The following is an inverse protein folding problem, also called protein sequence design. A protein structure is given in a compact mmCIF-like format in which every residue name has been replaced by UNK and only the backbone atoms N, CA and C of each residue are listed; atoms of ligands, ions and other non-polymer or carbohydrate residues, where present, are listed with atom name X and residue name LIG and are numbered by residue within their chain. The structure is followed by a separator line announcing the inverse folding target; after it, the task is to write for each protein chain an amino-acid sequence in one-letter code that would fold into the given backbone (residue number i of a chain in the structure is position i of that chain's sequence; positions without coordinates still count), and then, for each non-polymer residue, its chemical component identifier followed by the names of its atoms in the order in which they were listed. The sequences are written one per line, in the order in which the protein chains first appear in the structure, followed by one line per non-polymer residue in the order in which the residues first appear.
data_IF_802809816309
#
_entry.id   IF_802809816309
#
_cell.length_a   1.000
_cell.length_b   1.000
_cell.length_c   1.000
_cell.angle_alpha   90.00
_cell.angle_beta   90.00
_cell.angle_gamma   90.00
#
_symmetry.space_group_name_H-M   'P 1'
#
loop_
_entity.id
_entity.type
_entity.pdbx_description
1 polymer ?
#
# COMPACT_ATOMS: atom_id res chain seq x y z
N UNK A 1 0.95 -52.38 58.79
CA UNK A 1 0.61 -52.81 57.46
C UNK A 1 0.80 -51.91 56.58
N UNK A 2 1.33 -52.41 55.23
CA UNK A 2 1.93 -51.52 54.45
C UNK A 2 0.37 -51.55 52.83
N UNK A 3 -0.03 -50.27 53.22
CA UNK A 3 -0.24 -49.91 51.55
C UNK A 3 0.08 -48.33 51.47
N UNK A 4 0.96 -48.89 50.11
CA UNK A 4 1.02 -47.50 49.28
C UNK A 4 0.48 -47.18 48.12
N UNK A 5 -0.65 -46.16 47.89
CA UNK A 5 -1.13 -45.71 46.62
C UNK A 5 -1.13 -43.95 46.55
N UNK A 6 -0.32 -43.51 46.29
CA UNK A 6 0.42 -42.80 44.99
C UNK A 6 -0.63 -41.63 44.58
N UNK A 7 -0.49 -40.38 44.75
CA UNK A 7 -0.66 -39.03 43.57
C UNK A 7 -2.08 -39.01 43.49
N UNK A 8 -2.64 -38.24 44.56
CA UNK A 8 -3.60 -37.40 43.50
C UNK A 8 -3.28 -36.13 42.74
N UNK A 9 -3.10 -35.86 41.79
CA UNK A 9 -2.77 -34.43 40.64
C UNK A 9 -3.60 -33.84 40.97
N UNK A 10 -2.82 -32.27 41.03
CA UNK A 10 -2.57 -31.03 40.42
C UNK A 10 -4.41 -30.77 39.68
N UNK A 11 -5.04 -29.27 40.46
CA UNK A 11 -4.88 -28.21 39.80
C UNK A 11 -6.39 -28.08 38.56
N UNK A 12 -6.95 -27.63 38.98
CA UNK A 12 -7.08 -26.58 37.54
C UNK A 12 -8.27 -25.61 37.94
N UNK A 13 -7.84 -24.08 38.23
CA UNK A 13 -8.39 -22.95 38.37
C UNK A 13 -8.91 -22.92 37.08
N UNK A 14 -10.01 -22.67 36.01
CA UNK A 14 -9.87 -22.07 34.75
C UNK A 14 -9.93 -20.73 34.92
N UNK A 15 -9.07 -19.87 34.46
CA UNK A 15 -8.60 -18.48 34.96
C UNK A 15 -9.32 -18.11 32.86
N UNK A 16 -10.30 -17.97 32.57
CA UNK A 16 -10.74 -17.30 30.93
C UNK A 16 -9.94 -16.32 30.58
N UNK A 17 -8.72 -16.19 30.09
CA UNK A 17 -7.67 -14.93 29.63
C UNK A 17 -8.77 -14.57 28.33
N UNK A 18 -9.94 -13.96 27.95
CA UNK A 18 -10.20 -13.37 27.34
C UNK A 18 -9.02 -12.17 26.34
N UNK A 19 -7.99 -13.28 25.57
CA UNK A 19 -7.24 -12.50 24.84
C UNK A 19 -7.95 -11.88 23.52
N UNK A 20 -8.11 -10.56 24.17
CA UNK A 20 -8.49 -9.39 23.09
C UNK A 20 -7.03 -9.42 21.62
N UNK A 21 -6.86 -10.49 20.93
CA UNK A 21 -6.47 -10.18 19.43
C UNK A 21 -7.11 -8.70 18.94
N UNK A 22 -6.02 -7.72 19.82
CA UNK A 22 -6.31 -6.32 18.83
C UNK A 22 -5.28 -7.03 17.35
N UNK A 23 -5.88 -7.45 16.77
CA UNK A 23 -5.37 -7.04 15.53
C UNK A 23 -5.31 -5.65 15.02
N UNK A 24 -4.24 -5.24 15.52
CA UNK A 24 -4.04 -3.88 15.34
C UNK A 24 -4.23 -3.93 13.71
N UNK A 25 -5.31 -2.91 13.46
CA UNK A 25 -4.50 -2.43 11.83
C UNK A 25 -4.23 -0.99 12.13
N UNK A 26 -2.50 -2.21 12.10
CA UNK A 26 -1.56 -0.79 11.64
C UNK A 26 -2.29 0.14 10.49
N UNK A 27 -2.28 1.67 11.65
CA UNK A 27 -3.06 2.45 10.75
C UNK A 27 -2.11 2.76 9.84
N UNK A 28 -2.31 2.34 8.51
CA UNK A 28 -1.65 2.56 7.25
C UNK A 28 -1.17 4.07 6.85
N UNK A 29 0.18 4.83 7.04
CA UNK A 29 0.25 6.11 7.44
C UNK A 29 -0.03 6.63 5.78
N UNK A 30 -1.30 6.42 5.05
CA UNK A 30 -1.57 6.81 3.71
C UNK A 30 -1.92 8.43 3.80
N UNK A 31 -1.29 9.20 2.91
CA UNK A 31 -1.29 10.36 2.39
C UNK A 31 -2.97 10.64 2.44
N UNK A 32 -4.14 11.31 3.27
CA UNK A 32 -5.16 11.34 2.77
C UNK A 32 -5.52 12.71 2.04
N UNK A 33 -4.92 14.04 2.21
CA UNK A 33 -4.57 15.06 1.48
C UNK A 33 -4.69 15.34 0.25
N UNK A 34 -5.76 15.79 -0.81
CA UNK A 34 -5.40 15.85 -1.94
C UNK A 34 -4.30 16.47 -2.28
N UNK A 35 -4.26 17.65 -2.25
CA UNK A 35 -3.49 18.64 -2.75
C UNK A 35 -1.78 17.95 -1.91
N UNK A 36 -1.66 17.16 -0.93
CA UNK A 36 -0.49 17.02 -0.33
C UNK A 36 -0.32 16.39 -2.12
N UNK A 37 -0.39 14.69 -2.11
CA UNK A 37 -0.53 14.44 -2.62
C UNK A 37 -0.17 14.75 -4.63
N UNK A 38 -1.24 15.66 -4.72
CA UNK A 38 -1.07 16.19 -6.34
C UNK A 38 0.15 17.15 -6.31
N UNK A 39 1.02 17.84 -5.05
CA UNK A 39 2.23 18.36 -5.08
C UNK A 39 3.40 17.32 -4.77
N UNK A 40 3.06 16.36 -4.29
CA UNK A 40 4.04 15.35 -3.92
C UNK A 40 4.36 14.79 -5.33
N UNK A 41 3.06 14.09 -6.37
CA UNK A 41 3.59 13.23 -7.69
C UNK A 41 3.59 14.30 -8.71
N UNK A 42 3.00 15.43 -8.84
CA UNK A 42 2.61 16.45 -10.22
C UNK A 42 4.10 16.93 -10.55
N UNK A 43 4.65 16.52 -11.48
CA UNK A 43 6.20 16.68 -11.85
C UNK A 43 6.92 15.85 -12.29
N UNK A 44 6.56 14.72 -10.71
CA UNK A 44 7.84 13.72 -10.84
C UNK A 44 7.89 12.52 -11.54
N UNK A 45 8.71 11.79 -11.46
CA UNK A 45 8.81 10.32 -12.11
C UNK A 45 8.96 9.40 -10.40
N UNK A 46 8.03 8.77 -11.03
CA UNK A 46 8.30 7.74 -10.32
C UNK A 46 8.88 6.18 -10.37
N UNK A 47 10.07 5.80 -9.79
CA UNK A 47 11.27 4.97 -10.24
C UNK A 47 11.13 3.73 -9.10
N UNK A 48 10.20 2.36 -9.20
CA UNK A 48 10.49 1.68 -8.14
C UNK A 48 10.03 0.05 -9.05
N UNK A 49 9.45 -0.96 -8.15
CA UNK A 49 8.98 -2.20 -8.24
C UNK A 49 7.91 -2.53 -8.20
N UNK A 50 7.14 -3.29 -9.02
CA UNK A 50 5.52 -3.73 -9.00
C UNK A 50 5.83 -5.12 -8.19
N UNK A 51 5.50 -5.25 -6.91
CA UNK A 51 5.96 -6.42 -5.75
C UNK A 51 5.41 -7.15 -6.37
N UNK A 52 4.03 -7.80 -6.98
CA UNK A 52 3.50 -8.99 -7.37
C UNK A 52 4.42 -9.85 -8.75
N UNK A 53 5.23 -8.73 -9.28
CA UNK A 53 6.03 -9.52 -10.25
C UNK A 53 7.18 -9.14 -10.61
N UNK A 54 7.88 -8.85 -9.33
CA UNK A 54 9.21 -8.22 -9.15
C UNK A 54 9.59 -7.14 -10.31
N UNK A 55 8.77 -6.63 -10.75
CA UNK A 55 9.38 -6.18 -12.20
C UNK A 55 9.20 -4.72 -12.27
N UNK A 56 11.00 -3.82 -12.89
CA UNK A 56 10.67 -2.44 -12.69
C UNK A 56 9.65 -2.28 -12.62
N UNK A 57 9.02 -0.65 -12.23
CA UNK A 57 7.54 0.13 -12.33
C UNK A 57 8.02 1.02 -12.66
N UNK A 58 7.83 2.46 -13.75
CA UNK A 58 8.13 3.45 -13.21
C UNK A 58 6.81 4.19 -14.15
N UNK A 59 6.50 5.34 -13.46
CA UNK A 59 5.54 6.20 -14.13
C UNK A 59 6.11 7.83 -14.16
N UNK A 60 5.62 8.29 -14.83
CA UNK A 60 6.33 9.88 -15.30
C UNK A 60 4.64 10.30 -15.01
N UNK A 61 4.81 11.26 -13.93
CA UNK A 61 3.04 12.46 -13.58
C UNK A 61 3.51 13.83 -13.79
N UNK A 62 2.77 13.92 -15.00
CA UNK A 62 2.80 15.52 -15.97
C UNK A 62 2.25 16.04 -14.86
N UNK A 63 2.59 17.18 -15.20
CA UNK A 63 1.48 18.43 -14.09
C UNK A 63 0.71 18.56 -14.47
N UNK A 64 0.10 18.39 -15.88
CA UNK A 64 -0.76 18.94 -16.72
C UNK A 64 -1.89 17.56 -16.92
N UNK A 65 -1.60 16.80 -15.32
CA UNK A 65 -2.80 15.24 -15.38
C UNK A 65 -1.99 14.16 -16.61
N UNK A 66 -1.19 14.40 -17.29
CA UNK A 66 -0.54 13.37 -18.12
C UNK A 66 0.05 12.39 -17.71
N UNK A 67 -0.20 10.88 -18.02
CA UNK A 67 0.40 9.84 -17.29
C UNK A 67 1.62 8.94 -18.36
N UNK A 68 2.70 8.98 -17.85
CA UNK A 68 3.48 7.96 -18.67
C UNK A 68 3.92 6.97 -18.57
N UNK A 69 4.21 5.54 -18.63
CA UNK A 69 4.82 4.60 -18.04
C UNK A 69 6.23 4.29 -19.32
N UNK A 70 7.49 3.60 -18.40
CA UNK A 70 8.67 3.29 -18.95
C UNK A 70 8.31 2.67 -20.33
N UNK A 71 7.23 2.43 -21.09
CA UNK A 71 6.93 1.51 -22.26
C UNK A 71 7.30 2.95 -23.41
N UNK A 72 6.56 3.85 -22.62
CA UNK A 72 5.97 5.21 -23.42
C UNK A 72 4.07 4.84 -23.80
N UNK A 73 3.39 3.89 -22.88
CA UNK A 73 2.31 4.06 -22.78
C UNK A 73 1.85 5.14 -21.96
N UNK A 74 0.78 5.84 -22.46
CA UNK A 74 0.19 7.47 -22.08
C UNK A 74 -1.26 7.32 -21.47
N UNK A 75 -1.61 7.77 -20.35
CA UNK A 75 -2.54 7.98 -19.50
C UNK A 75 -2.84 8.83 -19.11
N UNK A 76 -3.57 9.34 -18.23
CA UNK A 76 -4.44 10.30 -17.66
C UNK A 76 -4.15 9.89 -15.85
N UNK A 77 -4.04 10.56 -14.96
CA UNK A 77 -3.95 10.33 -13.48
C UNK A 77 -4.29 11.77 -12.89
N UNK A 78 -5.00 11.64 -11.90
CA UNK A 78 -5.76 12.71 -11.40
C UNK A 78 -5.65 12.08 -9.73
N UNK A 79 -5.72 12.86 -8.41
CA UNK A 79 -5.91 12.91 -7.23
C UNK A 79 -7.56 12.55 -6.51
N UNK A 80 -8.45 11.67 -6.00
CA UNK A 80 -9.60 11.65 -5.74
C UNK A 80 -10.02 12.59 -4.59
N UNK A 81 -11.19 12.95 -3.66
CA UNK A 81 -11.35 13.82 -2.75
C UNK A 81 -10.80 13.05 -1.36
N UNK A 82 -10.17 11.87 -1.57
CA UNK A 82 -9.46 10.96 -0.45
C UNK A 82 -8.32 10.77 -0.58
N UNK A 83 -7.90 11.40 -1.57
CA UNK A 83 -6.27 11.31 -1.63
C UNK A 83 -5.39 10.30 -2.36
N UNK A 84 -6.62 10.05 -2.92
CA UNK A 84 -6.01 8.52 -3.85
C UNK A 84 -5.54 8.66 -4.84
N UNK A 85 -4.65 8.33 -5.56
CA UNK A 85 -3.84 8.58 -6.81
C UNK A 85 -4.70 7.54 -7.49
N UNK A 86 -5.42 8.19 -8.57
CA UNK A 86 -6.08 7.82 -10.01
C UNK A 86 -5.61 7.45 -11.34
N UNK A 87 -6.03 6.46 -12.02
CA UNK A 87 -5.26 6.81 -13.26
C UNK A 87 -6.42 6.41 -14.25
N UNK A 88 -6.50 6.65 -15.62
CA UNK A 88 -7.04 5.78 -16.69
C UNK A 88 -5.64 5.57 -17.77
N UNK A 89 -5.64 4.68 -18.53
CA UNK A 89 -4.63 4.54 -19.28
C UNK A 89 -5.33 4.64 -20.88
N UNK A 90 -5.30 5.06 -22.08
CA UNK A 90 -5.41 6.02 -22.81
C UNK A 90 -4.83 4.87 -24.00
N UNK A 91 -4.04 4.28 -24.11
CA UNK A 91 -2.90 3.50 -25.01
C UNK A 91 -2.45 2.40 -24.46
N UNK A 92 -1.67 1.78 -25.05
CA UNK A 92 -1.03 0.35 -24.83
C UNK A 92 -1.84 -0.47 -24.33
N UNK A 93 -1.27 -1.77 -23.88
CA UNK A 93 -1.84 -2.86 -23.43
C UNK A 93 -2.50 -3.23 -22.49
N UNK A 94 -3.09 -1.90 -21.53
CA UNK A 94 -3.83 -2.26 -20.67
C UNK A 94 -5.15 -0.44 -20.63
N UNK A 95 -4.99 0.18 -22.15
CA UNK A 95 -5.68 0.81 -22.42
C UNK A 95 -7.63 0.32 -22.12
N UNK A 96 -7.92 1.49 -21.27
CA UNK A 96 -9.44 1.51 -20.58
C UNK A 96 -9.48 1.06 -19.45
N UNK A 97 -8.23 0.38 -18.70
CA UNK A 97 -7.83 0.44 -17.26
C UNK A 97 -7.70 1.07 -16.60
N UNK A 98 -8.51 1.82 -15.64
CA UNK A 98 -8.39 2.47 -14.44
C UNK A 98 -8.45 2.00 -13.55
N UNK A 99 -7.91 2.96 -11.85
CA UNK A 99 -8.11 2.60 -10.66
C UNK A 99 -7.41 3.65 -9.55
N UNK A 100 -7.80 3.42 -8.45
CA UNK A 100 -7.48 4.37 -7.51
C UNK A 100 -6.51 3.52 -6.51
N UNK A 101 -5.39 4.60 -6.17
CA UNK A 101 -4.09 3.59 -5.10
C UNK A 101 -4.01 4.17 -4.30
N UNK A 102 -3.98 4.14 -3.17
CA UNK A 102 -3.48 4.70 -1.82
C UNK A 102 -1.91 5.30 -1.76
N UNK A 103 -1.60 6.27 -1.17
CA UNK A 103 -0.05 6.52 -1.56
C UNK A 103 0.69 7.13 0.08
N UNK A 104 1.38 6.46 0.04
CA UNK A 104 2.40 6.42 1.15
C UNK A 104 3.67 7.05 0.90
N UNK A 105 4.31 8.32 1.72
CA UNK A 105 5.43 8.41 1.62
C UNK A 105 6.49 8.78 2.94
N UNK A 106 6.88 7.97 3.14
CA UNK A 106 7.89 8.13 4.40
C UNK A 106 9.91 7.58 4.32
N UNK A 107 10.31 8.36 5.27
CA UNK A 107 11.85 8.61 4.94
C UNK A 107 12.54 8.14 3.11
N UNK A 108 11.85 9.60 2.02
CA UNK A 108 11.79 9.62 0.84
C UNK A 108 11.84 8.52 0.05
N UNK A 109 10.68 7.65 0.41
CA UNK A 109 10.34 6.25 -0.30
C UNK A 109 8.63 6.43 -0.74
N UNK A 110 8.26 6.23 -1.91
CA UNK A 110 6.72 6.25 -2.14
C UNK A 110 6.55 4.37 -2.06
N UNK A 111 5.56 4.17 -1.57
CA UNK A 111 4.52 3.22 -1.43
C UNK A 111 3.01 3.15 -2.13
N UNK A 112 2.70 2.51 -3.10
CA UNK A 112 1.04 2.59 -3.61
C UNK A 112 0.46 1.52 -3.04
N UNK A 113 -0.39 1.95 -2.63
CA UNK A 113 -1.47 0.92 -1.74
C UNK A 113 -2.54 0.04 -2.82
N UNK A 114 -3.02 -0.92 -3.24
CA UNK A 114 -4.63 -1.07 -3.95
C UNK A 114 -5.29 -2.25 -3.04
N UNK A 115 -6.39 -1.55 -2.32
CA UNK A 115 -7.46 -2.39 -1.55
C UNK A 115 -6.87 -2.98 -0.67
N UNK A 116 -5.70 -1.66 0.06
CA UNK A 116 -4.90 -2.17 1.74
C UNK A 116 -4.03 -2.67 1.27
N UNK A 117 -3.21 -3.38 0.17
CA UNK A 117 -2.14 -4.17 0.03
C UNK A 117 -1.22 -3.17 -0.88
N UNK A 118 -0.38 -3.12 -0.50
CA UNK A 118 1.25 -2.78 -0.89
C UNK A 118 1.42 -3.19 -2.42
N UNK A 119 1.34 -2.26 -3.16
CA UNK A 119 1.39 -3.05 -4.92
C UNK A 119 2.61 -2.54 -5.44
N UNK A 120 3.18 -1.30 -5.00
CA UNK A 120 4.79 -0.99 -5.54
C UNK A 120 5.53 -0.22 -5.02
N UNK A 121 6.56 0.02 -4.64
CA UNK A 121 7.66 0.57 -3.90
C UNK A 121 8.47 1.02 -4.55
N UNK A 122 9.30 2.63 -4.52
CA UNK A 122 10.18 3.18 -5.29
C UNK A 122 10.74 4.27 -4.66
N UNK A 123 11.08 5.29 -5.60
CA UNK A 123 11.36 7.11 -5.41
C UNK A 123 11.05 8.10 -5.89
N UNK A 124 10.89 8.93 -5.68
CA UNK A 124 10.62 9.97 -6.43
C UNK A 124 11.83 10.54 -6.92
N UNK A 125 11.59 10.99 -8.31
CA UNK A 125 12.48 12.12 -9.09
C UNK A 125 11.83 13.17 -9.66
N UNK A 126 12.97 14.21 -10.14
CA UNK A 126 12.52 15.27 -10.79
C UNK A 126 11.29 15.97 -10.04
N UNK A 127 11.44 17.34 -9.89
CA UNK A 127 10.39 18.09 -9.96
C UNK A 127 10.71 19.59 -10.37
#
# INVERSE_FOLDING_TARGET
MKLSIRNARRSLLAAVALSVAAGGAMAQTLITDKAEVEKLLGGATFIGVYLRTESAYTLNFGADGKLTDASGANGRWWVDEQGQYCREWLDGKLKGNSGCMGVEFEDGQLALYSKGKKVSEGILTGK
#
